data_IF_211808830856
#
_entry.id   IF_211808830856
#
_cell.length_a   1.000
_cell.length_b   1.000
_cell.length_c   1.000
_cell.angle_alpha   90.00
_cell.angle_beta   90.00
_cell.angle_gamma   90.00
#
_symmetry.space_group_name_H-M   'P 1'
#
loop_
_entity.id
_entity.type
_entity.pdbx_description
1 polymer ?
#
# COMPACT_ATOMS: atom_id res chain seq x y z
N UNK A 1 -35.44 14.27 -62.80
CA UNK A 1 -34.59 13.08 -62.77
C UNK A 1 -35.10 13.05 -61.47
N UNK A 2 -34.97 12.09 -61.01
CA UNK A 2 -34.93 12.26 -59.32
C UNK A 2 -34.55 10.33 -59.69
N UNK A 3 -33.44 10.10 -59.40
CA UNK A 3 -32.38 9.22 -59.37
C UNK A 3 -32.61 8.26 -57.90
N UNK A 4 -33.55 6.96 -58.32
CA UNK A 4 -33.79 6.66 -56.83
C UNK A 4 -32.56 5.45 -56.54
N UNK A 5 -31.74 5.66 -55.55
CA UNK A 5 -30.70 4.72 -55.51
C UNK A 5 -31.53 3.71 -54.47
N UNK A 6 -31.90 2.87 -55.21
CA UNK A 6 -32.13 1.37 -54.09
C UNK A 6 -30.72 0.97 -53.49
N UNK A 7 -30.46 0.57 -52.01
CA UNK A 7 -30.00 0.20 -51.90
C UNK A 7 -29.95 -2.13 -52.43
N UNK A 8 -29.15 -2.37 -52.24
CA UNK A 8 -29.13 -3.77 -52.74
C UNK A 8 -28.23 -4.78 -51.66
N UNK A 9 -29.17 -5.10 -50.61
CA UNK A 9 -28.30 -5.84 -49.24
C UNK A 9 -27.69 -6.44 -50.28
N UNK A 10 -28.00 -7.64 -51.48
CA UNK A 10 -27.25 -8.44 -51.31
C UNK A 10 -25.78 -8.54 -52.32
N UNK A 11 -25.49 -7.34 -52.96
CA UNK A 11 -23.87 -6.57 -53.21
C UNK A 11 -22.63 -6.52 -52.49
N UNK A 12 -23.45 -6.82 -50.94
CA UNK A 12 -22.11 -6.54 -50.38
C UNK A 12 -21.65 -7.94 -49.69
N UNK A 13 -20.75 -8.58 -50.77
CA UNK A 13 -19.95 -9.66 -50.59
C UNK A 13 -19.42 -9.22 -49.56
N UNK A 14 -19.45 -8.94 -48.04
CA UNK A 14 -18.49 -9.40 -46.96
C UNK A 14 -17.72 -10.81 -47.05
N UNK A 15 -16.66 -11.12 -47.49
CA UNK A 15 -16.33 -11.93 -46.72
C UNK A 15 -15.85 -11.96 -45.08
N UNK A 16 -16.73 -13.15 -44.68
CA UNK A 16 -16.92 -13.33 -43.36
C UNK A 16 -15.63 -13.39 -42.54
N UNK A 17 -14.66 -12.87 -42.74
CA UNK A 17 -13.74 -11.97 -41.62
C UNK A 17 -14.55 -11.05 -40.57
N UNK A 18 -15.45 -11.94 -40.09
CA UNK A 18 -16.19 -11.17 -39.05
C UNK A 18 -14.84 -11.40 -37.48
N UNK A 19 -13.94 -10.06 -38.09
CA UNK A 19 -13.03 -9.89 -37.06
C UNK A 19 -13.45 -10.10 -36.02
N UNK A 20 -13.44 -11.25 -35.17
CA UNK A 20 -14.58 -11.11 -34.06
C UNK A 20 -14.24 -10.15 -32.94
N UNK A 21 -15.69 -9.04 -33.13
CA UNK A 21 -15.18 -7.65 -32.41
C UNK A 21 -15.45 -7.90 -30.83
N UNK A 22 -14.85 -9.13 -30.13
CA UNK A 22 -14.92 -9.11 -28.78
C UNK A 22 -14.76 -8.04 -27.93
N UNK A 23 -15.62 -7.68 -26.74
CA UNK A 23 -15.01 -6.55 -26.14
C UNK A 23 -13.24 -6.65 -26.06
N UNK A 24 -12.45 -7.55 -25.43
CA UNK A 24 -11.08 -7.88 -25.72
C UNK A 24 -10.74 -6.99 -27.07
N UNK A 25 -11.46 -7.47 -27.87
CA UNK A 25 -9.85 -6.71 -28.86
C UNK A 25 -10.74 -5.56 -29.24
N UNK A 26 -11.81 -4.99 -29.05
CA UNK A 26 -11.66 -3.28 -28.77
C UNK A 26 -10.89 -2.87 -27.48
N UNK A 27 -11.26 -3.37 -26.28
CA UNK A 27 -9.96 -2.79 -25.74
C UNK A 27 -8.65 -2.38 -25.53
N UNK A 28 -8.43 -3.88 -26.92
CA UNK A 28 -6.77 -3.55 -27.04
C UNK A 28 -6.24 -2.39 -28.24
N UNK A 29 -7.54 -2.19 -28.97
CA UNK A 29 -7.11 -1.85 -29.89
C UNK A 29 -7.21 0.14 -29.81
N UNK A 30 -8.57 0.22 -28.77
CA UNK A 30 -8.51 1.67 -27.90
C UNK A 30 -6.96 2.03 -27.47
N UNK A 31 -6.50 1.04 -26.93
CA UNK A 31 -5.24 1.14 -25.74
C UNK A 31 -4.62 1.87 -26.41
N UNK A 32 -3.36 2.76 -25.92
CA UNK A 32 -1.94 3.07 -25.84
C UNK A 32 -0.96 2.09 -26.44
N UNK A 33 -0.18 2.41 -27.66
CA UNK A 33 1.08 1.95 -27.83
C UNK A 33 1.67 0.92 -27.25
N UNK A 34 2.17 -0.32 -26.79
CA UNK A 34 2.87 -1.15 -25.88
C UNK A 34 2.22 -1.22 -24.43
N UNK A 35 0.85 -0.83 -24.56
CA UNK A 35 -0.19 -1.40 -23.07
C UNK A 35 -1.31 -1.92 -23.21
N UNK A 36 -1.58 -2.76 -24.69
CA UNK A 36 -2.58 -3.05 -24.87
C UNK A 36 -3.28 -4.54 -24.34
N UNK A 37 -1.79 -5.09 -24.23
CA UNK A 37 -2.28 -6.35 -23.48
C UNK A 37 -2.97 -5.85 -22.41
N UNK A 38 -2.64 -5.21 -21.33
CA UNK A 38 -3.44 -5.15 -20.11
C UNK A 38 -4.28 -4.32 -20.48
N UNK A 39 -4.82 -3.90 -20.79
CA UNK A 39 -6.22 -3.30 -21.03
C UNK A 39 -7.60 -4.64 -20.98
N UNK A 40 -8.14 -4.40 -20.27
CA UNK A 40 -9.61 -5.56 -20.58
C UNK A 40 -10.76 -4.78 -20.17
N UNK A 41 -11.63 -5.72 -21.12
CA UNK A 41 -12.96 -4.99 -21.05
C UNK A 41 -14.12 -5.02 -19.92
N UNK A 42 -14.34 -4.47 -18.65
CA UNK A 42 -15.58 -4.07 -17.72
C UNK A 42 -16.58 -4.05 -18.05
N UNK A 43 -17.55 -4.79 -18.27
CA UNK A 43 -18.74 -4.24 -18.40
C UNK A 43 -19.99 -3.96 -17.25
N UNK A 44 -20.18 -2.74 -17.13
CA UNK A 44 -20.94 -2.16 -16.02
C UNK A 44 -22.09 -1.58 -16.21
N UNK A 45 -23.30 -2.27 -15.89
CA UNK A 45 -24.48 -1.47 -16.07
C UNK A 45 -24.81 -1.23 -18.03
N UNK A 46 -24.41 -2.15 -18.52
CA UNK A 46 -24.86 -2.73 -20.15
C UNK A 46 -23.92 -1.15 -20.96
N UNK A 47 -22.84 -0.86 -19.93
CA UNK A 47 -21.42 -0.01 -20.82
C UNK A 47 -20.26 -1.23 -20.80
N UNK A 48 -19.48 -0.92 -21.66
CA UNK A 48 -17.97 -1.65 -21.73
C UNK A 48 -17.29 -0.77 -21.78
N UNK A 49 -16.52 -0.56 -20.52
CA UNK A 49 -15.30 0.34 -20.01
C UNK A 49 -14.33 -0.36 -20.17
N UNK A 50 -12.90 0.28 -21.22
CA UNK A 50 -11.80 -0.47 -21.47
C UNK A 50 -10.77 -0.05 -20.20
N UNK A 51 -10.77 -0.88 -19.21
CA UNK A 51 -10.19 -0.57 -18.07
C UNK A 51 -8.83 -1.67 -17.48
N UNK A 52 -7.73 -1.25 -16.73
CA UNK A 52 -6.73 -1.93 -16.66
C UNK A 52 -6.83 -2.66 -14.79
N UNK A 53 -5.45 -2.89 -14.83
CA UNK A 53 -5.34 -3.86 -13.09
C UNK A 53 -5.23 -2.30 -12.49
N UNK A 54 -4.70 -1.59 -12.52
CA UNK A 54 -4.98 -0.33 -11.77
C UNK A 54 -5.49 0.71 -11.54
N UNK A 55 -7.17 0.02 -11.99
CA UNK A 55 -8.76 0.41 -11.87
C UNK A 55 -9.10 0.17 -10.54
N UNK A 56 -9.57 0.68 -9.48
CA UNK A 56 -10.24 0.21 -8.52
C UNK A 56 -12.20 0.18 -9.04
N UNK A 57 -11.74 -1.05 -8.17
CA UNK A 57 -13.13 -2.30 -7.72
C UNK A 57 -13.37 -3.25 -9.54
N UNK A 58 -12.66 -3.36 -9.97
CA UNK A 58 -12.43 -4.32 -11.31
C UNK A 58 -12.08 -5.40 -11.30
N UNK A 59 -12.53 -6.54 -11.42
CA UNK A 59 -12.23 -8.13 -11.42
C UNK A 59 -10.26 -7.72 -12.24
N UNK A 60 -9.23 -8.46 -11.37
CA UNK A 60 -7.81 -8.25 -12.01
C UNK A 60 -7.40 -7.04 -11.27
N UNK A 61 -8.18 -6.16 -10.73
CA UNK A 61 -7.69 -4.71 -9.79
C UNK A 61 -6.36 -5.38 -8.79
N UNK A 62 -5.53 -4.40 -9.28
CA UNK A 62 -4.42 -4.59 -8.28
C UNK A 62 -4.51 -3.62 -7.31
N UNK A 63 -4.56 -3.94 -5.86
CA UNK A 63 -4.73 -2.74 -4.84
C UNK A 63 -3.16 -2.57 -4.51
N UNK A 64 -2.38 -1.07 -4.67
CA UNK A 64 -1.56 -0.55 -3.61
C UNK A 64 -1.87 0.31 -2.95
N UNK A 65 -1.35 0.40 -1.99
CA UNK A 65 -1.66 1.31 -0.70
C UNK A 65 -0.64 2.88 -0.94
N UNK A 66 -0.56 3.08 -2.33
CA UNK A 66 0.05 4.25 -2.91
C UNK A 66 -0.32 4.30 -4.19
N UNK A 67 0.27 5.11 -5.13
CA UNK A 67 0.57 5.46 -6.44
C UNK A 67 0.09 4.11 -7.39
N UNK A 68 -1.28 3.66 -8.25
CA UNK A 68 -0.91 2.45 -9.23
C UNK A 68 -0.66 3.09 -10.68
N UNK A 69 0.58 2.84 -11.32
CA UNK A 69 1.26 3.34 -12.49
C UNK A 69 0.78 1.67 -13.96
N UNK A 70 0.77 1.73 -14.55
CA UNK A 70 0.31 1.53 -15.29
C UNK A 70 1.85 1.40 -16.36
N UNK A 71 2.73 0.15 -16.86
CA UNK A 71 4.14 0.18 -17.32
C UNK A 71 3.73 -0.59 -18.70
N UNK A 72 4.57 -0.20 -19.19
CA UNK A 72 4.95 -1.63 -20.65
C UNK A 72 5.18 -3.15 -20.37
N UNK A 73 5.36 -3.11 -19.22
CA UNK A 73 6.00 -4.44 -18.24
C UNK A 73 5.23 -4.72 -17.78
N UNK A 74 4.09 -4.07 -17.72
CA UNK A 74 2.61 -4.25 -16.27
C UNK A 74 2.23 -3.68 -15.26
N UNK A 75 1.39 -3.87 -14.31
CA UNK A 75 0.89 -2.71 -13.68
C UNK A 75 1.93 -2.59 -12.16
N UNK A 76 2.65 -1.22 -11.76
CA UNK A 76 3.33 -1.15 -10.65
C UNK A 76 3.11 -0.43 -9.97
N UNK A 77 3.49 -0.54 -8.39
CA UNK A 77 3.04 0.29 -7.50
C UNK A 77 3.80 1.54 -7.26
N UNK A 78 3.63 2.44 -7.05
CA UNK A 78 4.63 3.67 -6.58
C UNK A 78 4.12 4.20 -5.26
N UNK A 79 5.11 3.17 -3.83
CA UNK A 79 5.16 4.00 -2.76
C UNK A 79 5.12 5.23 -2.68
N UNK A 80 4.55 6.11 -1.80
CA UNK A 80 5.37 7.42 -1.38
C UNK A 80 5.81 7.10 0.03
N UNK A 81 7.05 7.36 -0.16
CA UNK A 81 7.92 7.46 1.37
C UNK A 81 7.62 8.42 2.05
N UNK A 82 6.63 8.34 2.87
CA UNK A 82 6.35 9.83 3.90
C UNK A 82 7.66 10.00 4.75
N UNK A 83 7.76 10.83 5.41
CA UNK A 83 9.14 10.82 6.28
C UNK A 83 9.15 10.29 7.80
N UNK A 84 8.17 9.66 7.83
CA UNK A 84 7.68 9.13 8.87
C UNK A 84 7.51 7.34 8.92
N UNK A 85 7.19 6.42 7.92
CA UNK A 85 6.88 5.76 7.03
C UNK A 85 7.96 5.07 6.01
N UNK A 86 8.32 3.96 5.96
CA UNK A 86 9.57 3.38 5.35
C UNK A 86 8.27 2.47 4.56
N UNK A 87 7.82 2.24 3.40
CA UNK A 87 7.39 0.97 2.67
C UNK A 87 8.23 0.52 2.38
N UNK A 88 8.09 -1.36 2.05
CA UNK A 88 8.58 -1.94 1.81
C UNK A 88 7.57 -2.98 0.76
N UNK A 89 8.37 -3.67 0.00
CA UNK A 89 7.39 -4.85 -0.55
C UNK A 89 7.07 -4.14 -1.89
N UNK A 90 6.49 -5.47 -3.50
CA UNK A 90 5.93 -4.99 -4.39
C UNK A 90 5.10 -3.89 -4.33
N UNK A 91 3.81 -4.05 -3.45
CA UNK A 91 2.65 -3.91 -3.52
C UNK A 91 2.48 -2.23 -1.91
N UNK A 92 3.50 -2.14 -1.42
CA UNK A 92 3.63 -1.06 -0.23
C UNK A 92 3.29 -1.78 1.14
N UNK A 93 3.31 -3.07 0.93
CA UNK A 93 2.41 -3.66 1.92
C UNK A 93 2.70 -3.70 3.47
N UNK A 94 4.13 -4.10 3.65
CA UNK A 94 4.85 -3.14 5.30
C UNK A 94 5.31 -1.51 5.17
N UNK A 95 4.64 -1.01 6.27
CA UNK A 95 4.99 0.59 6.44
C UNK A 95 5.64 0.20 8.33
N UNK A 96 6.51 0.77 7.54
CA UNK A 96 7.36 0.83 9.34
C UNK A 96 7.84 1.93 9.25
N UNK A 97 6.87 2.32 10.81
CA UNK A 97 7.04 3.76 11.46
C UNK A 97 8.34 4.13 12.33
N UNK A 98 9.13 4.59 11.77
CA UNK A 98 10.65 4.67 12.57
C UNK A 98 10.07 5.36 13.82
N UNK A 99 9.56 6.00 13.96
CA UNK A 99 8.98 6.69 15.29
C UNK A 99 8.22 5.55 16.49
N UNK A 100 8.23 4.81 15.90
CA UNK A 100 7.96 3.57 16.72
C UNK A 100 9.22 3.01 17.60
N UNK A 101 10.07 2.96 16.65
CA UNK A 101 11.20 2.15 17.20
C UNK A 101 12.09 3.57 18.40
N UNK A 102 12.32 4.92 18.02
CA UNK A 102 12.42 5.63 18.49
C UNK A 102 11.55 5.76 20.09
N UNK A 103 10.08 5.66 19.52
CA UNK A 103 9.44 5.75 20.94
C UNK A 103 9.39 4.51 22.04
N UNK A 104 10.05 3.41 21.58
CA UNK A 104 10.29 2.08 22.31
C UNK A 104 11.55 2.43 22.94
N UNK A 105 12.63 2.94 22.11
CA UNK A 105 13.87 2.98 22.91
C UNK A 105 13.65 4.30 23.71
N UNK A 106 13.57 5.36 24.12
CA UNK A 106 13.20 6.01 25.08
C UNK A 106 12.22 5.60 26.16
N UNK A 107 11.55 5.23 25.68
CA UNK A 107 10.45 4.17 26.95
C UNK A 107 11.41 3.40 27.84
N UNK A 108 12.04 2.52 27.19
CA UNK A 108 12.43 1.73 28.19
C UNK A 108 14.03 1.96 28.63
N UNK A 109 14.60 3.25 27.79
CA UNK A 109 15.32 3.46 28.60
C UNK A 109 14.95 4.38 30.00
N UNK A 110 13.87 5.52 29.49
CA UNK A 110 13.14 5.93 31.41
C UNK A 110 12.84 5.16 32.16
N UNK A 111 11.86 4.02 31.74
CA UNK A 111 11.63 3.20 32.56
C UNK A 111 12.91 2.57 33.29
N UNK A 112 14.08 1.95 32.31
CA UNK A 112 15.22 1.71 33.45
C UNK A 112 15.97 2.52 34.49
N UNK A 113 15.94 3.68 34.23
CA UNK A 113 16.43 4.98 35.40
C UNK A 113 15.65 5.60 36.46
N UNK A 114 14.15 4.91 35.83
CA UNK A 114 13.04 5.08 37.24
C UNK A 114 13.82 3.87 38.11
N UNK A 115 13.33 2.45 37.56
CA UNK A 115 13.74 1.20 37.84
C UNK A 115 15.55 1.28 39.25
N UNK A 116 16.18 1.98 38.57
CA UNK A 116 17.73 2.54 39.26
C UNK A 116 17.84 3.29 39.99
N UNK A 117 17.18 4.87 40.06
CA UNK A 117 16.63 5.66 40.92
C UNK A 117 15.92 4.92 42.61
N UNK A 118 14.86 3.97 42.39
CA UNK A 118 13.92 3.51 43.04
C UNK A 118 14.69 2.76 44.00
N UNK A 119 15.31 2.10 43.35
CA UNK A 119 16.93 0.52 43.83
C UNK A 119 17.82 1.71 45.09
N UNK A 120 18.10 2.59 44.23
CA UNK A 120 18.92 3.49 45.06
C UNK A 120 18.69 4.01 46.22
N UNK A 121 17.47 4.56 45.92
CA UNK A 121 16.52 4.95 46.98
C UNK A 121 16.36 3.88 48.34
N UNK A 122 15.76 3.31 48.20
CA UNK A 122 15.87 1.59 48.71
C UNK A 122 16.90 1.40 49.73
N UNK A 123 18.45 1.44 48.73
CA UNK A 123 19.46 1.07 49.35
C UNK A 123 19.97 2.08 50.20
N UNK A 124 19.97 3.63 49.89
CA UNK A 124 20.36 4.63 50.91
C UNK A 124 19.40 4.58 52.04
N UNK A 125 18.03 4.09 52.20
CA UNK A 125 17.24 4.00 53.56
C UNK A 125 17.66 3.04 54.13
N UNK A 126 17.66 1.90 53.49
CA UNK A 126 18.74 0.94 54.53
C UNK A 126 19.70 1.08 55.16
N UNK A 127 20.79 1.66 53.90
CA UNK A 127 22.16 1.73 54.51
C UNK A 127 21.88 2.76 56.42
N UNK A 128 21.07 3.90 55.32
CA UNK A 128 21.28 4.83 56.81
C UNK A 128 20.68 4.71 57.80
N UNK A 129 19.17 3.71 57.45
CA UNK A 129 18.65 2.90 59.03
C UNK A 129 19.66 2.10 59.32
N UNK A 130 20.82 1.20 58.81
CA UNK A 130 21.83 0.34 59.94
C UNK A 130 22.23 1.18 60.42
N UNK A 131 23.45 2.11 59.94
CA UNK A 131 24.39 3.14 60.05
C UNK A 131 24.19 3.91 61.35
N UNK A 132 22.71 4.40 61.26
CA UNK A 132 21.62 5.21 62.51
C UNK A 132 21.69 4.47 63.94
N UNK A 133 21.68 2.90 63.66
CA UNK A 133 21.49 1.86 65.01
C UNK A 133 22.87 1.72 65.23
N UNK A 134 23.94 1.35 64.42
CA UNK A 134 25.40 1.39 64.67
C UNK A 134 25.73 2.47 65.91
N UNK A 135 25.46 3.78 64.72
CA UNK A 135 25.90 5.11 65.75
C UNK A 135 25.03 5.16 67.13
N UNK A 136 24.00 4.82 67.76
CA UNK A 136 22.91 4.94 68.64
C UNK A 136 23.49 3.66 69.56
N UNK A 137 23.85 2.76 69.54
CA UNK A 137 24.79 1.46 70.06
C UNK A 137 26.09 1.98 70.56
N UNK A 138 27.10 2.72 69.70
CA UNK A 138 27.97 2.90 70.00
C UNK A 138 28.56 4.15 70.94
N UNK A 139 26.77 5.49 71.62
CA UNK A 139 26.85 6.28 72.23
C UNK A 139 26.26 5.85 73.22
N UNK A 140 26.52 4.54 73.67
CA UNK A 140 25.60 3.98 74.91
C UNK A 140 26.76 3.19 76.30
N UNK A 141 27.80 4.01 75.82
CA UNK A 141 29.26 3.64 77.14
C UNK A 141 29.86 4.63 77.72
#
# INVERSE_FOLDING_TARGET
DSQTLCFKPESIKMNNTMKELTPEVICRREAPEGFEEFYFPSVELNRLRCVTSCTPGVDGAIDCHGQCFLQKTGPQCRCFSTDAHWFSGPRCEVAIHWWALVGGLVGAAALLLLLLVVALSVWVTRSHGRNRDYQLKGQSW
#
